data_IF_949622855816
#
_entry.id   IF_949622855816
#
_cell.length_a   1.000
_cell.length_b   1.000
_cell.length_c   1.000
_cell.angle_alpha   90.00
_cell.angle_beta   90.00
_cell.angle_gamma   90.00
#
_symmetry.space_group_name_H-M   'P 1'
#
loop_
_entity.id
_entity.type
_entity.pdbx_description
1 polymer ?
#
# COMPACT_ATOMS: atom_id res chain seq x y z
N UNK A 1 -7.51 2.26 30.02
CA UNK A 1 -7.00 3.30 29.43
C UNK A 1 -5.49 3.17 28.31
N UNK A 2 -4.69 1.98 28.47
CA UNK A 2 -3.84 1.77 27.74
C UNK A 2 -4.41 1.27 26.29
N UNK A 3 -5.76 0.58 26.47
CA UNK A 3 -6.47 0.16 25.04
C UNK A 3 -6.86 1.21 24.10
N UNK A 4 -7.68 1.94 25.00
CA UNK A 4 -7.99 3.29 24.15
C UNK A 4 -6.74 3.93 23.61
N UNK A 5 -5.41 4.42 24.22
CA UNK A 5 -4.76 5.08 23.49
C UNK A 5 -4.36 4.30 22.34
N UNK A 6 -3.90 2.93 22.42
CA UNK A 6 -3.15 2.20 21.43
C UNK A 6 -4.26 2.10 20.36
N UNK A 7 -5.86 2.37 20.89
CA UNK A 7 -6.76 2.49 19.30
C UNK A 7 -6.80 3.42 18.61
N UNK A 8 -6.90 4.52 19.69
CA UNK A 8 -6.59 6.02 18.74
C UNK A 8 -5.61 6.46 18.09
N UNK A 9 -4.22 5.48 18.68
CA UNK A 9 -3.00 5.85 17.88
C UNK A 9 -2.75 4.72 16.70
N UNK A 10 -3.98 3.38 16.61
CA UNK A 10 -3.63 2.85 15.59
C UNK A 10 -4.61 3.26 14.23
N UNK A 11 -6.08 3.97 14.94
CA UNK A 11 -6.70 4.94 14.15
C UNK A 11 -5.90 5.97 13.37
N UNK A 12 -5.52 6.79 13.78
CA UNK A 12 -4.53 8.00 13.47
C UNK A 12 -3.38 7.47 12.45
N UNK A 13 -2.99 6.63 12.66
CA UNK A 13 -1.77 5.94 12.05
C UNK A 13 -2.14 5.67 10.89
N UNK A 14 -3.65 4.96 10.94
CA UNK A 14 -4.11 3.96 9.51
C UNK A 14 -4.62 5.29 8.97
N UNK A 15 -4.98 6.48 9.25
CA UNK A 15 -5.31 6.99 8.50
C UNK A 15 -4.25 8.26 7.56
N UNK A 16 -3.36 8.48 8.08
CA UNK A 16 -2.36 8.72 8.04
C UNK A 16 -1.19 8.10 6.74
N UNK A 17 -1.65 6.59 7.15
CA UNK A 17 -0.64 5.77 5.96
C UNK A 17 -1.36 5.26 4.68
N UNK A 18 -2.75 5.17 4.99
CA UNK A 18 -3.24 5.64 4.08
C UNK A 18 -3.76 6.63 3.20
N UNK A 19 -3.52 7.73 3.23
CA UNK A 19 -4.09 8.81 2.77
C UNK A 19 -2.57 9.20 2.04
N UNK A 20 -1.43 8.33 2.52
CA UNK A 20 -0.23 8.79 1.96
C UNK A 20 -0.31 7.93 0.79
N UNK A 21 -0.53 6.35 1.05
CA UNK A 21 -0.25 5.44 -0.07
C UNK A 21 -1.43 5.84 -1.04
N UNK A 22 -2.70 6.10 -0.81
CA UNK A 22 -3.98 6.56 -2.13
C UNK A 22 -3.13 7.41 -2.78
N UNK A 23 -2.81 8.72 -1.93
CA UNK A 23 -2.23 9.74 -2.85
C UNK A 23 -1.02 9.42 -3.94
N UNK A 24 -0.55 8.55 -3.27
CA UNK A 24 0.60 8.32 -3.83
C UNK A 24 0.03 7.02 -5.69
N UNK A 25 -0.71 6.26 -4.91
CA UNK A 25 -1.14 5.33 -6.17
C UNK A 25 -1.69 6.13 -7.22
N UNK A 26 -3.31 7.30 -6.47
CA UNK A 26 -4.23 7.96 -7.48
C UNK A 26 -2.57 8.95 -8.45
N UNK A 27 -2.08 9.62 -7.99
CA UNK A 27 -1.01 10.38 -8.54
C UNK A 27 -0.12 9.18 -9.70
N UNK A 28 0.52 8.02 -9.52
CA UNK A 28 0.81 7.40 -10.58
C UNK A 28 -0.65 6.85 -11.70
N UNK A 29 -1.35 6.45 -11.28
CA UNK A 29 -2.43 6.32 -11.97
C UNK A 29 -3.01 7.38 -13.19
N UNK A 30 -3.03 8.80 -12.28
CA UNK A 30 -3.22 9.81 -13.04
C UNK A 30 -2.13 10.50 -13.71
N UNK A 31 -0.74 9.86 -13.64
CA UNK A 31 0.31 10.17 -15.03
C UNK A 31 0.07 9.07 -15.97
N UNK A 32 -0.44 7.93 -15.44
CA UNK A 32 -0.77 6.76 -16.38
C UNK A 32 -1.80 7.53 -17.58
N UNK A 33 -2.66 7.68 -16.82
CA UNK A 33 -4.25 8.76 -17.70
C UNK A 33 -3.71 9.56 -18.32
N UNK A 34 -2.75 10.53 -17.91
CA UNK A 34 -2.13 11.22 -19.28
C UNK A 34 -1.69 11.36 -19.90
N UNK A 35 -0.99 9.92 -19.99
CA UNK A 35 0.35 9.87 -20.29
C UNK A 35 -0.51 8.88 -21.69
N UNK A 36 -1.70 8.09 -21.70
CA UNK A 36 -2.33 7.16 -22.89
C UNK A 36 -3.70 7.80 -23.24
N UNK A 37 -3.92 8.90 -22.59
CA UNK A 37 -5.32 9.67 -22.36
C UNK A 37 -6.47 8.38 -22.28
N UNK A 38 -6.65 7.33 -21.53
CA UNK A 38 -7.72 6.32 -20.84
C UNK A 38 -7.51 5.76 -19.93
N UNK A 39 -8.04 5.24 -19.10
CA UNK A 39 -8.15 4.44 -17.86
C UNK A 39 -8.54 2.41 -17.78
N UNK A 40 -8.34 2.69 -19.23
CA UNK A 40 -8.34 0.94 -19.73
C UNK A 40 -7.99 0.19 -19.04
N UNK A 41 -7.77 -0.71 -18.28
CA UNK A 41 -7.06 -1.57 -17.62
C UNK A 41 -6.55 -2.47 -18.27
N UNK A 42 -7.59 -3.00 -19.80
CA UNK A 42 -7.00 -4.07 -20.50
C UNK A 42 -6.04 -3.47 -21.20
N UNK A 43 -5.99 -2.33 -21.72
CA UNK A 43 -5.13 -1.86 -22.43
C UNK A 43 -3.43 -1.15 -21.90
N UNK A 44 -3.48 -1.08 -21.24
CA UNK A 44 -2.36 -1.06 -20.26
C UNK A 44 -1.45 -1.88 -20.02
N UNK A 45 -1.19 -3.04 -21.27
CA UNK A 45 -0.11 -3.78 -21.28
C UNK A 45 1.30 -3.31 -22.19
N UNK A 46 2.21 -3.16 -21.31
CA UNK A 46 3.55 -2.72 -21.53
C UNK A 46 3.45 -1.28 -21.38
N UNK A 47 2.69 -0.83 -20.25
CA UNK A 47 3.04 0.47 -19.81
C UNK A 47 4.25 0.66 -19.04
N UNK A 48 4.62 -0.24 -17.89
CA UNK A 48 5.50 -0.69 -17.64
C UNK A 48 7.26 -0.02 -18.35
N UNK A 49 6.94 -0.30 -19.36
CA UNK A 49 8.59 0.12 -20.56
C UNK A 49 8.20 1.76 -20.82
N UNK A 50 6.94 2.14 -20.93
CA UNK A 50 6.81 3.69 -21.29
C UNK A 50 7.06 4.73 -20.07
N UNK A 51 6.61 4.09 -18.93
CA UNK A 51 6.16 5.10 -17.83
C UNK A 51 6.74 4.08 -16.08
N UNK A 52 8.30 3.39 -16.30
CA UNK A 52 8.96 2.70 -15.19
C UNK A 52 8.55 2.98 -13.92
N UNK A 53 9.27 4.57 -13.61
CA UNK A 53 8.92 5.28 -12.44
C UNK A 53 8.18 5.31 -11.77
N UNK A 54 6.62 5.94 -12.57
CA UNK A 54 5.48 5.64 -12.44
C UNK A 54 4.78 4.60 -11.61
N UNK A 55 5.12 3.32 -12.48
CA UNK A 55 5.05 1.90 -12.18
C UNK A 55 5.15 1.67 -10.92
N UNK A 56 6.65 1.85 -11.01
CA UNK A 56 7.17 1.65 -9.45
C UNK A 56 6.72 2.58 -8.63
N UNK A 57 6.12 3.43 -8.50
CA UNK A 57 5.50 4.37 -7.14
C UNK A 57 4.44 3.76 -7.36
N UNK A 58 3.52 3.26 -8.08
CA UNK A 58 2.36 2.51 -7.61
C UNK A 58 2.57 1.62 -7.16
N UNK A 59 3.30 0.50 -7.85
CA UNK A 59 3.68 -0.26 -7.11
C UNK A 59 3.91 -0.38 -5.54
N UNK A 60 4.82 0.34 -4.80
CA UNK A 60 5.22 0.99 -3.81
C UNK A 60 4.43 1.54 -2.89
N UNK A 61 3.33 2.24 -3.35
CA UNK A 61 2.32 3.02 -2.96
C UNK A 61 1.27 1.58 -2.36
N UNK A 62 1.14 0.60 -3.34
CA UNK A 62 0.01 -0.34 -3.65
C UNK A 62 0.74 -1.24 -2.39
N UNK A 63 1.60 -1.69 -2.00
CA UNK A 63 2.18 -2.34 -1.34
C UNK A 63 2.26 -1.60 0.31
N UNK A 64 2.74 -0.66 0.30
CA UNK A 64 2.41 0.12 1.75
C UNK A 64 0.81 0.05 2.17
N UNK A 65 -0.39 0.16 1.33
CA UNK A 65 -1.58 0.26 1.12
C UNK A 65 -2.21 -1.22 1.41
N UNK A 66 -1.49 -2.24 1.59
CA UNK A 66 -1.81 -3.70 1.64
C UNK A 66 -1.21 -4.12 2.89
N UNK A 67 -0.29 -2.97 3.60
CA UNK A 67 0.17 -2.96 4.93
C UNK A 67 0.89 -4.45 5.14
N UNK A 68 2.11 -4.63 4.20
CA UNK A 68 3.35 -4.67 4.07
C UNK A 68 4.44 -4.54 4.78
N UNK A 69 5.22 -4.71 5.49
CA UNK A 69 6.22 -4.94 6.37
C UNK A 69 7.16 -3.44 5.09
N UNK A 70 7.83 -2.81 5.98
CA UNK A 70 8.02 -1.91 6.62
C UNK A 70 7.02 -0.75 6.70
N UNK A 71 5.18 -1.07 6.11
CA UNK A 71 4.63 0.38 6.01
C UNK A 71 4.18 0.66 7.63
N UNK A 72 3.57 2.11 7.51
CA UNK A 72 2.68 2.27 8.39
C UNK A 72 1.16 1.73 8.37
N UNK A 73 0.78 1.12 7.62
CA UNK A 73 -0.51 0.58 7.81
C UNK A 73 -0.44 -0.35 8.30
N UNK A 74 0.74 -1.65 8.06
CA UNK A 74 0.82 -2.50 8.91
C UNK A 74 1.30 -1.82 10.53
N UNK A 75 1.82 -1.28 10.92
CA UNK A 75 1.95 -1.09 12.92
C UNK A 75 0.56 -0.33 12.83
N UNK A 76 -0.12 -0.07 11.90
CA UNK A 76 -1.65 0.83 12.25
C UNK A 76 -2.48 -0.35 12.51
N UNK A 77 -2.43 -1.18 11.35
CA UNK A 77 -3.23 -2.72 11.70
C UNK A 77 -2.86 -3.34 12.72
N UNK A 78 -2.19 -3.78 12.91
CA UNK A 78 -1.34 -4.78 14.27
C UNK A 78 -1.90 -3.70 15.32
N UNK A 79 -1.51 -2.08 15.75
CA UNK A 79 -2.14 -1.73 17.07
C UNK A 79 -3.87 -1.79 17.19
N UNK A 80 -4.69 -1.81 15.84
CA UNK A 80 -5.58 -1.84 15.63
C UNK A 80 -6.25 -3.33 16.18
N UNK A 81 -5.84 -4.07 15.65
CA UNK A 81 -6.21 -5.80 16.41
C UNK A 81 -5.68 -6.45 17.52
N UNK A 82 -4.26 -5.16 18.09
CA UNK A 82 -4.37 -5.70 19.73
C UNK A 82 -5.16 -5.13 20.46
N UNK A 83 -5.70 -4.04 20.12
CA UNK A 83 -6.86 -2.97 20.64
C UNK A 83 -7.94 -4.00 20.57
N UNK A 84 -8.14 -4.38 19.21
CA UNK A 84 -9.89 -5.05 19.42
C UNK A 84 -9.93 -6.36 20.21
N UNK A 85 -8.79 -7.20 20.03
CA UNK A 85 -8.82 -8.35 20.55
C UNK A 85 -8.87 -8.17 21.84
N UNK A 86 -7.98 -7.52 22.86
CA UNK A 86 -8.14 -6.49 24.24
C UNK A 86 -9.50 -6.12 24.69
N UNK A 87 -10.38 -5.89 24.16
CA UNK A 87 -12.29 -5.70 24.10
C UNK A 87 -12.81 -6.86 23.91
N UNK A 88 -12.29 -7.73 23.41
CA UNK A 88 -12.94 -8.69 22.40
C UNK A 88 -14.22 -8.53 21.22
N UNK A 89 -13.74 -7.50 20.52
CA UNK A 89 -14.04 -7.00 19.52
C UNK A 89 -13.29 -7.95 18.36
N UNK A 90 -13.31 -9.22 18.09
CA UNK A 90 -13.24 -9.85 17.14
C UNK A 90 -13.74 -9.87 15.86
N UNK A 91 -14.75 -8.95 15.61
CA UNK A 91 -15.13 -8.81 14.12
C UNK A 91 -14.38 -7.84 13.63
N UNK A 92 -13.36 -7.15 13.91
CA UNK A 92 -12.40 -5.93 12.99
C UNK A 92 -11.63 -6.72 12.95
N UNK A 93 -11.08 -8.36 13.10
CA UNK A 93 -10.22 -8.49 12.42
C UNK A 93 -10.71 -9.07 11.07
N UNK A 94 -11.90 -9.53 11.11
CA UNK A 94 -12.85 -9.82 9.55
C UNK A 94 -12.41 -8.74 8.95
N UNK A 95 -12.79 -7.34 9.17
CA UNK A 95 -12.98 -6.07 8.41
C UNK A 95 -11.66 -6.19 8.08
N UNK A 96 -10.76 -5.78 8.93
CA UNK A 96 -9.51 -5.75 8.63
C UNK A 96 -8.86 -6.29 7.90
N UNK A 97 -8.64 -7.80 7.63
CA UNK A 97 -8.29 -8.58 7.03
C UNK A 97 -8.79 -8.63 5.58
N UNK A 98 -10.12 -8.72 5.39
CA UNK A 98 -11.00 -8.68 4.25
C UNK A 98 -10.49 -7.23 3.27
N UNK A 99 -10.55 -6.17 3.91
CA UNK A 99 -10.15 -5.18 3.30
C UNK A 99 -9.18 -4.87 2.88
N UNK A 100 -7.48 -5.85 3.28
CA UNK A 100 -6.55 -5.53 3.22
C UNK A 100 -6.43 -6.71 1.97
N UNK A 101 -7.11 -8.03 1.80
CA UNK A 101 -7.41 -9.20 0.47
C UNK A 101 -7.94 -8.33 -0.21
N UNK A 102 -9.04 -7.71 -0.19
CA UNK A 102 -9.82 -6.91 -1.44
C UNK A 102 -8.60 -5.64 -2.22
N UNK A 103 -7.59 -5.33 -1.51
CA UNK A 103 -6.76 -3.61 -1.79
C UNK A 103 -5.53 -4.87 -2.45
N UNK A 104 -5.43 -5.80 -2.27
CA UNK A 104 -4.03 -7.08 -2.32
C UNK A 104 -4.37 -7.35 -4.23
N UNK A 105 -6.18 -7.68 -4.01
CA UNK A 105 -6.43 -8.46 -5.49
C UNK A 105 -6.82 -7.06 -6.10
N UNK A 106 -7.05 -5.74 -6.41
CA UNK A 106 -7.13 -4.68 -7.14
C UNK A 106 -5.35 -4.56 -7.77
N UNK A 107 -4.52 -4.11 -6.27
CA UNK A 107 -3.39 -3.79 -6.48
C UNK A 107 -2.18 -4.78 -7.61
N UNK A 108 -2.47 -6.42 -7.67
CA UNK A 108 -1.60 -7.27 -7.99
C UNK A 108 -2.89 -7.49 -9.52
N UNK A 109 -4.12 -7.34 -9.77
CA UNK A 109 -4.60 -6.96 -11.03
C UNK A 109 -4.46 -5.69 -11.76
N UNK A 110 -4.14 -4.54 -11.45
CA UNK A 110 -3.70 -3.65 -11.96
C UNK A 110 -2.39 -3.73 -12.61
N UNK A 111 -1.10 -4.15 -11.55
CA UNK A 111 0.27 -4.21 -11.59
C UNK A 111 0.42 -5.45 -12.91
N UNK A 112 -0.27 -6.81 -13.19
CA UNK A 112 -0.10 -7.49 -13.28
C UNK A 112 -0.87 -7.50 -14.82
N UNK A 113 -1.64 -6.07 -15.20
CA UNK A 113 -1.79 -6.06 -16.20
C UNK A 113 -0.87 -4.78 -17.17
N UNK A 114 -0.33 -3.86 -15.78
CA UNK A 114 0.70 -3.25 -16.89
C UNK A 114 2.10 -3.78 -17.45
N UNK A 115 2.29 -4.45 -16.50
CA UNK A 115 3.66 -5.65 -16.56
C UNK A 115 3.13 -6.64 -17.20
N UNK A 116 2.17 -6.85 -18.34
CA UNK A 116 2.05 -8.06 -19.15
C UNK A 116 2.95 -7.63 -20.26
N UNK A 117 4.02 -8.44 -21.08
CA UNK A 117 4.85 -8.05 -21.99
C UNK A 117 3.84 -8.09 -23.16
N UNK A 118 3.77 -6.81 -24.26
CA UNK A 118 3.27 -6.76 -25.24
C UNK A 118 4.50 -6.12 -26.20
N UNK A 119 4.52 -6.69 -27.69
CA UNK A 119 5.74 -6.65 -28.27
C UNK A 119 6.19 -5.25 -28.46
N UNK A 120 5.16 -3.86 -28.40
CA UNK A 120 5.07 -2.59 -28.28
C UNK A 120 5.29 -1.80 -27.17
N UNK A 121 5.39 -1.13 -26.54
CA UNK A 121 4.94 -0.49 -25.50
C UNK A 121 3.73 0.47 -26.32
N UNK A 122 3.01 0.83 -25.81
CA UNK A 122 1.66 1.34 -26.04
C UNK A 122 1.88 3.07 -26.04
N UNK A 123 1.36 3.43 -26.93
CA UNK A 123 1.40 4.48 -27.74
C UNK A 123 1.66 5.71 -26.39
N UNK A 124 2.71 6.62 -26.19
CA UNK A 124 1.76 7.97 -25.67
C UNK A 124 1.56 8.83 -26.11
N UNK A 125 0.64 9.29 -25.69
CA UNK A 125 0.01 10.71 -26.04
C UNK A 125 0.55 11.80 -25.48
N UNK A 126 0.91 11.90 -24.59
CA UNK A 126 1.23 13.16 -23.54
C UNK A 126 2.59 12.46 -22.89
N UNK A 127 3.81 13.15 -22.90
CA UNK A 127 4.46 13.28 -22.42
C UNK A 127 4.67 13.36 -20.78
N UNK A 128 4.83 12.47 -19.89
CA UNK A 128 4.31 12.94 -18.29
C UNK A 128 5.97 13.76 -18.10
N UNK A 129 5.95 14.44 -17.32
CA UNK A 129 7.11 15.31 -16.61
C UNK A 129 7.70 14.68 -15.61
N UNK A 130 8.85 14.43 -15.91
CA UNK A 130 9.89 13.74 -14.87
C UNK A 130 9.71 14.08 -13.20
N UNK A 131 9.29 15.29 -13.32
CA UNK A 131 9.02 16.08 -11.54
C UNK A 131 7.75 15.43 -11.00
N UNK A 132 6.82 14.80 -11.74
CA UNK A 132 5.95 14.84 -11.50
C UNK A 132 6.03 13.01 -10.91
N UNK A 133 6.76 11.86 -12.03
CA UNK A 133 6.84 10.69 -11.56
C UNK A 133 7.66 10.90 -10.48
N UNK A 134 9.14 11.60 -10.40
CA UNK A 134 9.47 11.65 -9.09
C UNK A 134 8.87 12.23 -7.46
N UNK A 135 8.28 13.29 -7.47
CA UNK A 135 7.45 13.31 -6.88
C UNK A 135 6.26 12.12 -6.13
N UNK A 136 5.67 11.57 -7.06
CA UNK A 136 5.08 10.25 -6.83
C UNK A 136 5.78 9.25 -6.55
N UNK A 137 7.02 9.02 -6.80
CA UNK A 137 7.69 8.18 -6.11
C UNK A 137 8.39 8.82 -5.03
N UNK A 138 8.57 9.50 -4.42
CA UNK A 138 8.87 10.29 -3.02
C UNK A 138 7.61 9.68 -2.53
N UNK A 139 6.50 10.47 -2.52
CA UNK A 139 5.23 10.00 -2.10
C UNK A 139 5.06 8.85 -1.36
N UNK A 140 5.22 7.71 -2.80
CA UNK A 140 5.01 6.08 -2.32
C UNK A 140 6.29 5.58 -1.21
N UNK A 141 7.46 6.20 -1.59
CA UNK A 141 8.50 5.28 -0.71
C UNK A 141 8.47 6.43 1.00
N UNK A 142 7.88 7.15 1.24
CA UNK A 142 7.35 8.10 2.25
C UNK A 142 6.45 7.19 2.95
N UNK A 143 4.86 6.56 2.22
CA UNK A 143 4.19 6.15 2.80
C UNK A 143 4.46 4.28 3.21
N UNK A 144 5.70 3.92 2.79
CA UNK A 144 5.84 2.93 2.83
C UNK A 144 7.12 2.33 4.02
N UNK A 145 8.01 4.08 4.16
CA UNK A 145 8.93 4.28 5.82
C UNK A 145 7.94 4.96 6.39
N UNK A 146 6.23 4.93 6.70
CA UNK A 146 6.35 5.87 7.82
C UNK A 146 6.16 5.13 9.13
N UNK A 147 6.41 3.57 8.95
CA UNK A 147 6.04 2.85 10.54
C UNK A 147 7.55 3.38 11.03
N UNK A 148 8.95 3.38 10.31
CA UNK A 148 10.07 3.80 10.47
C UNK A 148 9.93 4.96 11.28
N UNK A 149 9.29 6.46 10.73
CA UNK A 149 9.23 7.56 11.54
C UNK A 149 8.23 7.27 12.73
N UNK A 150 7.07 6.65 12.66
CA UNK A 150 6.49 6.37 14.02
C UNK A 150 6.70 5.72 14.92
N UNK A 151 7.71 4.57 14.57
CA UNK A 151 8.49 3.57 16.07
C UNK A 151 9.91 4.40 16.61
N UNK A 152 10.56 5.13 15.67
CA UNK A 152 12.13 5.90 15.75
C UNK A 152 13.22 4.68 15.28
N UNK A 153 14.11 4.20 16.04
CA UNK A 153 15.32 3.45 15.26
C UNK A 153 14.42 2.46 15.50
N UNK A 154 13.87 1.37 14.51
CA UNK A 154 13.31 -0.14 14.30
C UNK A 154 13.32 -1.04 15.40
N UNK A 155 12.65 -1.25 16.20
CA UNK A 155 12.93 -2.05 17.59
C UNK A 155 12.53 -3.60 16.75
N UNK A 156 14.07 -4.26 17.09
CA UNK A 156 14.63 -5.76 16.70
C UNK A 156 13.48 -6.57 16.49
N UNK A 157 12.86 -6.38 17.47
CA UNK A 157 11.16 -7.24 17.93
C UNK A 157 10.10 -7.17 16.47
N UNK A 158 9.82 -6.07 15.30
CA UNK A 158 9.62 -5.99 14.27
C UNK A 158 10.04 -7.04 13.29
N UNK A 159 11.68 -6.64 13.13
CA UNK A 159 12.28 -8.40 12.32
C UNK A 159 11.95 -9.16 12.63
N UNK A 160 12.36 -9.51 13.62
CA UNK A 160 12.15 -10.87 14.41
C UNK A 160 11.17 -11.88 14.04
N UNK A 161 9.89 -11.29 13.73
CA UNK A 161 8.77 -12.13 12.94
C UNK A 161 7.75 -11.81 11.89
N UNK A 162 8.80 -11.45 10.74
CA UNK A 162 7.32 -10.85 9.17
C UNK A 162 6.30 -12.01 9.14
N UNK A 163 6.57 -13.23 9.82
CA UNK A 163 4.72 -13.82 9.63
C UNK A 163 3.85 -13.81 10.34
N UNK A 164 4.51 -13.31 11.81
CA UNK A 164 3.37 -13.05 12.76
C UNK A 164 2.11 -12.69 12.27
N UNK A 165 1.25 -12.04 11.43
CA UNK A 165 -0.33 -12.11 10.97
C UNK A 165 -0.56 -13.47 10.58
N UNK A 166 0.50 -14.54 10.32
CA UNK A 166 -0.51 -15.60 9.95
C UNK A 166 -0.47 -16.41 10.93
N UNK A 167 0.60 -16.34 11.95
CA UNK A 167 0.56 -17.25 13.19
C UNK A 167 -1.00 -16.96 13.67
N UNK A 168 -1.71 -15.69 13.79
CA UNK A 168 -2.51 -15.72 14.51
C UNK A 168 -4.11 -16.09 14.30
N UNK A 169 -3.96 -16.89 12.91
CA UNK A 169 -5.15 -17.53 12.48
C UNK A 169 -4.92 -18.98 13.14
N UNK A 170 -4.09 -19.78 14.04
CA UNK A 170 -3.87 -20.82 14.56
C UNK A 170 -4.13 -20.41 15.87
N UNK A 171 -4.20 -20.06 16.37
CA UNK A 171 -4.85 -19.72 18.07
C UNK A 171 -6.09 -19.08 18.06
N UNK A 172 -7.28 -19.16 17.47
CA UNK A 172 -8.60 -19.54 17.70
C UNK A 172 -9.35 -21.02 17.38
N UNK A 173 -8.38 -21.74 17.57
CA UNK A 173 -8.93 -23.15 17.81
C UNK A 173 -8.94 -23.56 19.31
#
# INVERSE_FOLDING_TARGET
TLVHGAALTGGLLQAVSHATAKAGMFMAAGLIYAALGHDRIADMAGVARALPVTVLAFALAGIALMGVVPSGAYLAKKLLLDAAAGSGQWWWTIVLQGGAAFTAGYVVLVLASVLRGRAAAPPVIQRVSRRSEYATLVLAISSLLLACAALGPVPGALLSNPLAPLELGTTLL
#
